data_IF_359362405624
#
_entry.id   IF_359362405624
#
_cell.length_a   1.000
_cell.length_b   1.000
_cell.length_c   1.000
_cell.angle_alpha   90.00
_cell.angle_beta   90.00
_cell.angle_gamma   90.00
#
_symmetry.space_group_name_H-M   'P 1'
#
loop_
_entity.id
_entity.type
_entity.pdbx_description
1 polymer ?
#
# COMPACT_ATOMS: atom_id res chain seq x y z
N UNK A 1 -38.03 -32.88 6.66
CA UNK A 1 -38.27 -31.75 6.77
C UNK A 1 -37.63 -30.86 7.73
N UNK A 2 -37.67 -31.42 9.10
CA UNK A 2 -36.34 -30.49 9.62
C UNK A 2 -34.89 -30.37 9.25
N UNK A 3 -34.31 -31.75 8.74
CA UNK A 3 -32.70 -31.50 7.67
C UNK A 3 -32.74 -29.92 6.78
N UNK A 4 -34.09 -30.59 6.08
CA UNK A 4 -33.96 -28.87 4.88
C UNK A 4 -34.36 -27.48 5.51
N UNK A 5 -34.69 -27.32 6.61
CA UNK A 5 -34.90 -26.43 7.08
C UNK A 5 -33.74 -25.71 8.06
N UNK A 6 -33.13 -26.88 8.80
CA UNK A 6 -31.87 -26.61 9.37
C UNK A 6 -30.51 -26.40 8.94
N UNK A 7 -30.42 -27.27 7.94
CA UNK A 7 -29.26 -27.47 7.15
C UNK A 7 -28.90 -27.03 5.80
N UNK A 8 -29.72 -27.77 4.91
CA UNK A 8 -29.82 -27.27 3.36
C UNK A 8 -29.84 -26.18 3.17
N UNK A 9 -30.96 -25.45 3.93
CA UNK A 9 -31.34 -23.95 3.42
C UNK A 9 -30.31 -22.83 3.80
N UNK A 10 -29.76 -23.10 5.16
CA UNK A 10 -28.43 -22.23 5.28
C UNK A 10 -27.46 -22.00 4.43
N UNK A 11 -27.13 -23.40 4.12
CA UNK A 11 -25.82 -24.08 3.34
C UNK A 11 -26.11 -23.48 1.58
N UNK A 12 -27.40 -23.57 1.32
CA UNK A 12 -28.05 -22.78 0.01
C UNK A 12 -27.83 -21.25 -0.26
N UNK A 13 -28.40 -20.95 1.21
CA UNK A 13 -28.12 -19.71 1.37
C UNK A 13 -26.50 -18.23 1.43
N UNK A 14 -25.67 -19.58 1.84
CA UNK A 14 -24.48 -19.19 2.03
C UNK A 14 -23.57 -19.24 0.86
N UNK A 15 -24.27 -20.47 0.07
CA UNK A 15 -23.44 -20.42 -1.53
C UNK A 15 -23.94 -19.64 -2.36
N UNK A 16 -25.68 -19.00 -2.02
CA UNK A 16 -26.16 -18.20 -3.24
C UNK A 16 -24.80 -16.80 -2.86
N UNK A 17 -24.87 -16.40 -1.08
CA UNK A 17 -24.40 -15.29 -1.59
C UNK A 17 -22.77 -15.11 -1.95
N UNK A 18 -21.83 -16.45 -1.81
CA UNK A 18 -20.44 -16.56 -2.36
C UNK A 18 -20.60 -16.20 -3.92
N UNK A 19 -21.70 -16.96 -4.19
CA UNK A 19 -21.89 -16.54 -5.77
C UNK A 19 -22.00 -14.99 -6.04
N UNK A 20 -22.87 -14.48 -5.15
CA UNK A 20 -23.15 -13.01 -5.35
C UNK A 20 -21.79 -11.93 -5.27
N UNK A 21 -21.31 -12.45 -4.02
CA UNK A 21 -19.60 -11.94 -4.10
C UNK A 21 -18.84 -11.69 -5.45
N UNK A 22 -19.11 -12.97 -6.16
CA UNK A 22 -17.97 -13.61 -7.55
C UNK A 22 -18.68 -12.35 -8.64
N UNK A 23 -19.97 -12.47 -8.61
CA UNK A 23 -21.06 -11.65 -9.86
C UNK A 23 -21.06 -10.01 -9.52
N UNK A 24 -20.18 -9.70 -8.63
CA UNK A 24 -20.01 -8.62 -8.39
C UNK A 24 -21.56 -7.94 -8.00
N UNK A 25 -22.73 -8.94 -7.44
CA UNK A 25 -23.77 -8.54 -7.44
C UNK A 25 -24.53 -7.84 -5.96
N UNK A 26 -24.30 -6.40 -5.84
CA UNK A 26 -24.88 -5.89 -4.92
C UNK A 26 -26.17 -6.35 -4.06
N UNK A 27 -26.90 -7.45 -4.06
CA UNK A 27 -27.92 -7.44 -3.46
C UNK A 27 -27.39 -7.93 -2.46
N UNK A 28 -28.33 -7.38 -1.11
CA UNK A 28 -28.04 -7.53 -0.07
C UNK A 28 -28.58 -9.39 0.68
N UNK A 29 -27.67 -10.30 0.62
CA UNK A 29 -28.32 -11.78 0.57
C UNK A 29 -28.33 -11.60 2.11
N UNK A 30 -29.68 -12.34 2.44
CA UNK A 30 -30.08 -12.57 3.67
C UNK A 30 -28.88 -13.68 4.66
N UNK A 31 -27.64 -13.14 4.84
CA UNK A 31 -26.80 -13.95 5.48
C UNK A 31 -27.30 -13.00 6.72
N UNK A 32 -27.08 -12.12 7.06
CA UNK A 32 -27.44 -11.54 8.62
C UNK A 32 -28.46 -12.66 9.55
N UNK A 33 -29.29 -13.11 8.73
CA UNK A 33 -30.37 -14.05 9.44
C UNK A 33 -29.15 -15.66 9.87
N UNK A 34 -28.55 -15.65 9.12
CA UNK A 34 -27.75 -16.99 9.23
C UNK A 34 -26.25 -16.51 10.57
N UNK A 35 -25.64 -15.42 10.28
CA UNK A 35 -24.92 -14.58 11.27
C UNK A 35 -25.12 -14.87 12.72
N UNK A 36 -26.28 -15.12 12.77
CA UNK A 36 -27.24 -14.97 14.38
C UNK A 36 -27.06 -16.09 15.10
N UNK A 37 -26.90 -17.19 14.23
CA UNK A 37 -26.99 -18.81 14.80
C UNK A 37 -25.27 -18.80 15.49
N UNK A 38 -25.61 -20.08 16.86
CA UNK A 38 -24.90 -20.55 17.54
C UNK A 38 -24.28 -21.46 17.07
N UNK A 39 -24.22 -21.77 15.98
CA UNK A 39 -23.55 -22.99 15.25
C UNK A 39 -22.61 -23.06 14.47
N UNK A 40 -22.01 -24.06 14.28
CA UNK A 40 -20.91 -24.36 13.17
C UNK A 40 -21.18 -23.60 11.89
N UNK A 41 -22.12 -23.23 11.62
CA UNK A 41 -23.32 -22.67 10.01
C UNK A 41 -23.05 -21.06 10.43
N UNK A 42 -23.20 -20.93 11.86
CA UNK A 42 -23.23 -19.35 12.21
C UNK A 42 -21.31 -18.81 12.55
N UNK A 43 -21.12 -19.54 13.02
CA UNK A 43 -19.53 -19.66 12.83
C UNK A 43 -18.78 -19.38 11.68
N UNK A 44 -19.05 -20.52 10.43
CA UNK A 44 -18.99 -20.31 8.72
C UNK A 44 -19.73 -18.97 8.27
N UNK A 45 -20.36 -18.42 8.86
CA UNK A 45 -21.64 -17.59 7.84
C UNK A 45 -20.41 -15.89 8.56
N UNK A 46 -20.18 -16.09 10.03
CA UNK A 46 -19.36 -15.04 10.29
C UNK A 46 -18.39 -14.68 9.26
N UNK A 47 -17.42 -15.84 9.79
CA UNK A 47 -15.75 -15.78 9.23
C UNK A 47 -16.05 -16.21 7.69
N UNK A 48 -17.05 -16.00 7.06
CA UNK A 48 -17.21 -15.94 5.60
C UNK A 48 -17.59 -14.29 5.31
N UNK A 49 -18.35 -13.60 5.92
CA UNK A 49 -18.21 -12.32 5.94
C UNK A 49 -17.35 -11.46 6.20
N UNK A 50 -16.82 -11.38 7.55
CA UNK A 50 -15.37 -11.17 7.81
C UNK A 50 -14.48 -10.96 6.79
N UNK A 51 -14.45 -12.31 6.23
CA UNK A 51 -13.53 -12.29 4.64
C UNK A 51 -13.89 -11.63 3.45
N UNK A 52 -15.40 -11.43 3.49
CA UNK A 52 -15.68 -10.62 2.07
C UNK A 52 -15.60 -9.57 2.33
N UNK A 53 -15.89 -8.54 3.94
CA UNK A 53 -15.96 -7.22 3.97
C UNK A 53 -14.15 -6.99 4.37
N UNK A 54 -13.35 -7.63 4.62
CA UNK A 54 -11.80 -7.56 4.20
C UNK A 54 -11.53 -7.72 2.92
N UNK A 55 -11.86 -8.54 2.03
CA UNK A 55 -11.74 -8.14 0.19
C UNK A 55 -12.56 -6.99 0.48
N UNK A 56 -13.45 -6.83 -0.03
CA UNK A 56 -14.04 -5.22 -0.28
C UNK A 56 -13.30 -4.50 0.22
N UNK A 57 -12.86 -3.71 1.08
CA UNK A 57 -11.54 -2.98 1.96
C UNK A 57 -11.07 -3.26 1.03
N UNK A 58 -9.61 -3.88 0.96
CA UNK A 58 -9.05 -4.08 0.05
C UNK A 58 -8.74 -3.48 -1.20
N UNK A 59 -10.14 -4.15 -2.16
CA UNK A 59 -10.37 -3.66 -3.17
C UNK A 59 -10.30 -2.02 -3.45
N UNK A 60 -11.69 -1.44 -2.72
CA UNK A 60 -11.58 -0.31 -2.27
C UNK A 60 -10.34 0.49 -2.25
N UNK A 61 -9.66 -0.12 -1.60
CA UNK A 61 -8.39 0.71 -1.11
C UNK A 61 -7.67 0.77 -2.27
N UNK A 62 -7.61 -0.28 -3.01
CA UNK A 62 -6.52 -0.38 -4.50
C UNK A 62 -7.35 0.33 -4.95
N UNK A 63 -8.52 0.74 -6.00
CA UNK A 63 -9.31 1.33 -6.86
C UNK A 63 -8.71 2.50 -6.71
N UNK A 64 -8.95 3.43 -5.17
CA UNK A 64 -8.92 4.42 -4.59
C UNK A 64 -7.45 5.21 -4.75
N UNK A 65 -6.09 3.82 -4.16
CA UNK A 65 -5.07 4.63 -4.58
C UNK A 65 -4.56 4.13 -6.24
N UNK A 66 -5.12 3.47 -7.05
CA UNK A 66 -5.25 3.17 -8.71
C UNK A 66 -5.67 5.03 -9.34
N UNK A 67 -6.48 5.57 -8.85
CA UNK A 67 -7.36 6.92 -9.14
C UNK A 67 -7.00 7.80 -8.78
N UNK A 68 -5.75 8.06 -7.55
CA UNK A 68 -5.27 8.86 -7.23
C UNK A 68 -3.52 8.90 -8.37
N UNK A 69 -3.10 7.90 -8.27
CA UNK A 69 -2.23 7.75 -9.19
C UNK A 69 -2.21 8.19 -10.27
N UNK A 70 -3.24 7.80 -11.03
CA UNK A 70 -4.02 8.40 -12.32
C UNK A 70 -3.71 9.90 -12.58
N UNK A 71 -4.69 10.85 -11.54
CA UNK A 71 -4.62 11.96 -11.21
C UNK A 71 -3.21 12.35 -11.43
N UNK A 72 -1.98 12.42 -10.32
CA UNK A 72 -1.04 12.58 -10.24
C UNK A 72 0.04 12.26 -11.42
N UNK A 73 -0.26 11.34 -12.47
CA UNK A 73 0.22 11.26 -13.09
C UNK A 73 -0.28 11.91 -14.38
N UNK A 74 -1.48 12.48 -14.91
CA UNK A 74 -2.48 13.15 -15.60
C UNK A 74 -1.59 14.58 -15.77
N UNK A 75 -1.20 15.34 -14.36
CA UNK A 75 -0.81 16.42 -14.16
C UNK A 75 0.63 16.88 -14.82
N UNK A 76 1.64 16.04 -15.01
CA UNK A 76 2.58 15.89 -15.16
C UNK A 76 2.71 16.01 -16.59
N UNK A 77 2.16 14.82 -17.47
CA UNK A 77 1.91 15.06 -18.46
C UNK A 77 1.30 15.61 -19.45
N UNK A 78 -0.03 16.88 -19.19
CA UNK A 78 0.18 17.95 -19.41
C UNK A 78 0.68 18.89 -19.93
N UNK A 79 1.86 18.62 -18.80
CA UNK A 79 2.54 19.77 -18.17
C UNK A 79 3.77 19.11 -19.63
N UNK A 80 4.05 18.22 -19.43
CA UNK A 80 5.49 18.08 -20.84
C UNK A 80 4.65 17.98 -22.20
N UNK A 81 3.29 18.08 -22.36
CA UNK A 81 2.60 17.91 -23.51
C UNK A 81 2.77 19.37 -24.33
N UNK A 82 2.44 19.97 -22.99
CA UNK A 82 2.35 21.81 -22.94
C UNK A 82 3.75 22.34 -23.46
N UNK A 83 4.54 22.07 -22.73
CA UNK A 83 5.98 22.08 -22.81
C UNK A 83 6.97 21.56 -24.12
N UNK A 84 6.30 20.36 -25.05
CA UNK A 84 6.86 20.16 -25.89
C UNK A 84 6.37 21.06 -27.14
N UNK A 85 4.74 21.43 -27.12
CA UNK A 85 4.18 22.21 -28.36
C UNK A 85 4.98 23.88 -28.41
N UNK A 86 5.49 24.19 -27.07
CA UNK A 86 5.69 25.21 -27.09
C UNK A 86 7.27 25.23 -27.73
N UNK A 87 8.08 24.15 -27.55
CA UNK A 87 9.03 23.92 -27.66
C UNK A 87 9.59 23.85 -29.29
N UNK A 88 8.77 23.03 -30.13
CA UNK A 88 8.45 23.11 -31.36
C UNK A 88 8.40 24.23 -31.84
N UNK A 89 7.16 24.91 -31.45
CA UNK A 89 7.19 26.52 -31.99
C UNK A 89 8.43 28.17 -31.34
N UNK A 90 9.20 27.20 -30.76
CA UNK A 90 9.98 28.79 -30.05
C UNK A 90 11.11 28.45 -30.68
N UNK A 91 12.12 29.66 -31.54
CA UNK A 91 13.19 29.94 -31.83
C UNK A 91 14.18 30.29 -30.73
N UNK A 92 13.46 31.10 -29.57
CA UNK A 92 14.28 31.19 -28.29
C UNK A 92 15.11 30.19 -27.55
N UNK A 93 16.69 30.27 -27.81
CA UNK A 93 17.50 29.07 -27.04
C UNK A 93 16.65 29.18 -25.63
N UNK A 94 17.02 30.37 -24.91
CA UNK A 94 16.55 30.76 -23.45
C UNK A 94 15.54 29.97 -23.44
N UNK A 95 14.23 30.19 -23.77
CA UNK A 95 12.92 29.55 -23.21
C UNK A 95 13.36 27.92 -23.31
N UNK A 96 13.81 27.81 -24.80
CA UNK A 96 13.55 26.14 -25.15
C UNK A 96 14.70 25.25 -23.85
N UNK A 97 15.70 26.01 -23.25
CA UNK A 97 16.50 25.51 -22.27
C UNK A 97 15.45 25.85 -21.12
N UNK A 98 14.76 26.23 -20.41
CA UNK A 98 13.47 26.88 -19.66
C UNK A 98 12.96 25.27 -19.60
N UNK A 99 12.38 25.64 -20.88
CA UNK A 99 10.81 23.85 -21.13
C UNK A 99 11.82 22.77 -20.75
N UNK A 100 12.94 22.58 -21.66
CA UNK A 100 13.61 21.35 -21.17
C UNK A 100 13.86 20.57 -19.72
N UNK A 101 14.20 22.14 -19.09
CA UNK A 101 13.95 21.91 -17.88
C UNK A 101 13.33 21.07 -16.90
N UNK A 102 11.91 21.79 -17.63
CA UNK A 102 10.32 21.42 -17.07
C UNK A 102 10.17 20.18 -17.18
N UNK A 103 10.03 19.68 -18.57
CA UNK A 103 10.15 18.39 -19.02
C UNK A 103 11.16 17.31 -17.94
N UNK A 104 11.95 17.71 -17.96
CA UNK A 104 13.39 16.88 -17.13
C UNK A 104 12.68 16.53 -15.72
N UNK A 105 12.06 17.71 -14.99
CA UNK A 105 11.31 17.62 -13.55
C UNK A 105 10.09 16.67 -13.45
N UNK A 106 9.63 17.01 -14.66
CA UNK A 106 8.78 16.29 -14.57
C UNK A 106 8.19 15.05 -15.27
N UNK A 107 9.20 14.46 -16.23
CA UNK A 107 9.86 12.75 -16.15
C UNK A 107 10.30 12.70 -14.92
N UNK A 108 11.39 12.94 -13.83
CA UNK A 108 11.72 12.63 -12.45
C UNK A 108 10.78 12.77 -11.34
N UNK A 109 9.50 13.60 -11.71
CA UNK A 109 8.63 13.42 -10.84
C UNK A 109 7.84 12.12 -11.39
N UNK A 110 7.40 11.88 -12.40
CA UNK A 110 6.72 10.79 -12.65
C UNK A 110 7.46 8.92 -12.76
N UNK A 111 8.79 9.06 -12.50
CA UNK A 111 9.77 7.97 -12.24
C UNK A 111 9.14 7.86 -10.86
N UNK A 112 9.34 9.26 -9.50
CA UNK A 112 8.91 8.44 -8.51
C UNK A 112 7.66 8.20 -8.09
N UNK A 113 6.48 8.68 -8.95
CA UNK A 113 5.93 8.20 -8.66
C UNK A 113 5.41 6.56 -8.60
N UNK A 114 5.89 6.29 -9.96
CA UNK A 114 5.77 5.14 -10.22
C UNK A 114 7.06 4.04 -8.97
N UNK A 115 7.99 4.98 -8.64
CA UNK A 115 8.56 4.01 -7.45
C UNK A 115 8.10 3.67 -6.27
N UNK A 116 7.10 4.94 -6.12
CA UNK A 116 6.80 5.20 -4.41
C UNK A 116 5.40 4.39 -4.68
N UNK A 117 5.01 4.13 -5.63
CA UNK A 117 3.93 3.17 -5.81
C UNK A 117 3.94 1.52 -5.87
N UNK A 118 5.25 1.37 -6.57
CA UNK A 118 5.02 0.21 -6.43
C UNK A 118 5.84 -0.98 -5.41
N UNK A 119 6.78 0.84 -4.59
CA UNK A 119 7.13 0.41 -3.24
C UNK A 119 6.21 0.24 -2.34
N UNK A 120 4.62 0.73 -2.10
CA UNK A 120 3.48 0.73 -1.75
C UNK A 120 2.96 -0.51 -2.01
N UNK A 121 3.06 -1.35 -3.29
CA UNK A 121 2.33 -2.27 -3.19
C UNK A 121 3.26 -3.37 -2.60
N UNK A 122 4.52 -3.60 -2.75
CA UNK A 122 5.32 -4.18 -1.77
C UNK A 122 5.29 -4.70 -0.39
N UNK A 123 4.98 -3.15 -0.01
CA UNK A 123 4.20 -3.23 1.59
C UNK A 123 3.60 -3.60 2.03
N UNK A 124 2.19 -3.51 0.70
CA UNK A 124 0.93 -4.10 1.50
C UNK A 124 1.09 -5.53 0.71
N UNK A 125 1.85 -5.99 0.00
CA UNK A 125 1.95 -7.70 0.18
C UNK A 125 2.63 -8.51 1.59
N UNK A 126 3.79 -7.14 2.05
CA UNK A 126 4.77 -8.02 3.04
C UNK A 126 4.19 -7.78 4.54
N UNK A 127 2.99 -7.06 4.44
CA UNK A 127 2.05 -6.76 5.48
C UNK A 127 0.81 -7.72 5.87
N UNK A 128 0.66 -8.56 4.39
CA UNK A 128 -0.75 -9.89 4.11
C UNK A 128 0.20 -10.63 4.32
N UNK A 129 1.26 -11.09 4.20
CA UNK A 129 2.01 -11.99 3.46
C UNK A 129 3.19 -12.82 5.13
N UNK A 130 3.92 -11.63 5.84
CA UNK A 130 4.75 -12.40 6.92
C UNK A 130 3.72 -12.02 7.92
N UNK A 131 4.50 -12.85 9.14
CA UNK A 131 3.82 -13.38 10.46
C UNK A 131 5.04 -11.97 11.30
N UNK A 132 4.41 -11.82 12.14
CA UNK A 132 4.97 -11.05 13.07
C UNK A 132 5.95 -11.48 13.89
N UNK A 133 7.35 -11.00 13.64
CA UNK A 133 8.43 -11.90 14.71
C UNK A 133 8.91 -10.80 15.58
N UNK A 134 9.61 -10.93 16.74
CA UNK A 134 10.04 -10.22 17.76
C UNK A 134 11.68 -9.24 17.24
N UNK A 135 11.45 -7.78 17.26
CA UNK A 135 12.32 -7.32 16.72
C UNK A 135 13.05 -6.36 17.31
N UNK A 136 14.29 -5.88 17.34
CA UNK A 136 15.11 -5.63 18.32
C UNK A 136 15.13 -4.12 17.20
N UNK A 137 14.69 -2.92 18.36
CA UNK A 137 14.61 -1.70 17.88
C UNK A 137 15.96 -1.13 18.06
N UNK A 138 16.53 -1.15 18.69
CA UNK A 138 18.29 -0.85 18.79
C UNK A 138 19.09 -1.01 17.68
N UNK A 139 18.58 -1.92 17.61
CA UNK A 139 19.52 -2.25 15.78
C UNK A 139 18.52 -1.64 14.83
N UNK A 140 17.33 -1.23 14.72
CA UNK A 140 16.80 -0.50 13.65
C UNK A 140 17.25 0.87 13.44
N UNK A 141 17.56 1.22 15.03
CA UNK A 141 17.33 2.99 15.00
C UNK A 141 18.87 2.98 15.07
N UNK A 142 20.04 2.13 15.28
CA UNK A 142 21.14 1.83 14.98
C UNK A 142 21.70 1.89 13.55
N UNK A 143 20.78 1.33 12.68
CA UNK A 143 20.97 1.51 11.19
C UNK A 143 20.62 2.66 10.79
N UNK A 144 19.53 3.27 11.06
CA UNK A 144 19.04 4.31 10.91
C UNK A 144 20.03 5.53 11.10
N UNK A 145 20.81 5.53 12.16
CA UNK A 145 21.64 6.42 12.77
C UNK A 145 22.56 6.48 11.68
N UNK A 146 22.98 5.07 11.41
CA UNK A 146 24.33 5.08 10.69
C UNK A 146 24.29 5.31 9.12
N UNK A 147 23.13 5.11 8.38
CA UNK A 147 22.84 5.94 7.57
C UNK A 147 22.85 6.85 7.56
N UNK A 148 21.87 7.90 8.16
CA UNK A 148 22.11 9.26 8.51
C UNK A 148 23.36 9.60 8.67
N UNK A 149 24.28 9.28 9.45
CA UNK A 149 25.88 9.35 9.63
C UNK A 149 26.64 9.46 8.16
N UNK A 150 26.46 8.39 7.73
CA UNK A 150 27.00 8.59 6.45
C UNK A 150 26.90 9.22 5.39
N UNK A 151 25.41 9.81 5.19
CA UNK A 151 24.97 10.80 3.97
C UNK A 151 25.54 12.41 4.64
N UNK A 152 25.37 12.35 5.68
CA UNK A 152 25.80 14.01 6.72
C UNK A 152 27.25 14.23 6.81
N UNK A 153 27.71 12.78 7.11
CA UNK A 153 29.15 13.79 7.59
C UNK A 153 30.53 14.04 6.73
N UNK A 154 30.00 13.64 5.18
CA UNK A 154 30.53 14.28 4.29
C UNK A 154 30.08 16.11 4.20
N UNK A 155 28.77 15.90 4.30
CA UNK A 155 28.88 17.63 3.99
C UNK A 155 28.69 18.82 4.87
N UNK A 156 28.26 18.26 6.28
CA UNK A 156 28.22 19.24 7.40
C UNK A 156 29.18 19.04 8.93
N UNK A 157 29.53 17.96 8.99
CA UNK A 157 30.60 17.70 10.59
C UNK A 157 29.07 17.33 11.46
N UNK A 158 27.85 16.96 11.14
CA UNK A 158 26.95 16.62 12.11
C UNK A 158 26.95 15.43 12.53
N UNK A 159 27.51 14.77 13.83
CA UNK A 159 26.86 13.31 13.44
C UNK A 159 25.35 13.07 14.90
N UNK A 160 24.95 12.23 14.68
CA UNK A 160 24.26 11.69 15.62
C UNK A 160 24.60 10.44 16.07
N UNK A 161 23.95 10.58 17.80
CA UNK A 161 25.07 9.40 18.40
C UNK A 161 23.63 8.68 19.44
N UNK A 162 23.16 7.49 19.05
CA UNK A 162 22.23 6.74 19.73
C UNK A 162 22.83 6.46 21.19
N UNK A 163 21.97 7.25 22.29
CA UNK A 163 22.33 6.26 23.37
C UNK A 163 21.03 5.50 23.83
N UNK A 164 21.88 4.62 24.49
CA UNK A 164 20.60 3.29 25.46
C UNK A 164 20.78 3.19 26.46
N UNK A 165 20.04 2.90 27.48
CA UNK A 165 20.25 2.21 28.70
C UNK A 165 20.46 0.79 28.37
N UNK A 166 21.29 0.57 28.94
CA UNK A 166 21.79 -0.90 28.72
C UNK A 166 21.30 -2.02 29.75
N UNK A 167 20.14 -1.73 30.42
CA UNK A 167 19.65 -2.98 30.89
C UNK A 167 17.80 -3.33 30.44
N UNK A 168 17.53 -2.46 29.25
CA UNK A 168 16.03 -2.56 29.07
C UNK A 168 16.16 -3.37 27.59
N UNK A 169 15.14 -4.62 27.60
CA UNK A 169 14.78 -5.12 26.51
C UNK A 169 14.18 -4.75 25.76
N UNK A 170 14.77 -3.95 24.50
CA UNK A 170 13.21 -3.26 23.55
C UNK A 170 13.04 -3.52 22.51
N UNK A 171 12.97 -5.24 22.52
CA UNK A 171 12.28 -6.09 21.57
C UNK A 171 10.86 -5.66 21.64
N UNK A 172 10.07 -5.64 20.27
CA UNK A 172 8.94 -5.46 19.90
C UNK A 172 8.12 -6.53 19.08
N UNK A 173 7.08 -6.96 18.99
CA UNK A 173 6.29 -7.62 17.81
C UNK A 173 5.99 -6.68 16.64
N UNK A 174 6.76 -7.47 15.49
CA UNK A 174 6.45 -6.43 14.45
C UNK A 174 6.71 -7.50 13.01
N UNK A 175 6.70 -6.67 12.40
CA UNK A 175 6.54 -7.16 10.77
C UNK A 175 8.39 -6.56 10.53
N UNK A 176 9.25 -7.54 9.49
CA UNK A 176 10.33 -7.43 9.76
C UNK A 176 10.78 -5.98 8.71
N UNK A 177 10.60 -5.09 9.00
CA UNK A 177 10.98 -3.95 8.17
C UNK A 177 12.43 -3.87 6.86
N UNK A 178 12.96 -4.93 7.16
CA UNK A 178 14.26 -5.47 6.02
C UNK A 178 13.67 -4.47 4.85
N UNK A 179 12.60 -4.83 4.02
CA UNK A 179 11.76 -3.95 3.33
C UNK A 179 11.57 -2.82 3.33
N UNK A 180 11.63 -1.93 3.98
CA UNK A 180 10.98 -0.68 4.60
C UNK A 180 12.65 0.25 4.08
N UNK A 181 13.47 -0.51 4.33
CA UNK A 181 15.00 0.15 4.89
C UNK A 181 15.93 0.25 3.76
N UNK A 182 15.68 -0.13 2.51
CA UNK A 182 16.19 0.08 1.11
C UNK A 182 15.91 1.32 1.25
N UNK A 183 16.75 2.46 1.38
CA UNK A 183 16.77 3.80 0.89
C UNK A 183 16.81 3.26 -0.66
N UNK A 184 16.44 3.63 -1.47
CA UNK A 184 15.96 3.49 -2.99
C UNK A 184 17.54 5.12 -3.12
N UNK A 185 18.42 4.31 -3.10
CA UNK A 185 20.33 4.83 -3.31
C UNK A 185 19.84 5.95 -4.86
N UNK A 186 19.86 7.11 -4.64
CA UNK A 186 19.66 7.95 -5.93
C UNK A 186 21.33 8.50 -6.00
N UNK A 187 21.46 7.93 -7.02
CA UNK A 187 22.51 8.60 -7.33
C UNK A 187 22.37 10.00 -8.23
#
# INVERSE_FOLDING_TARGET
FVLNRYFLKPIKNLVTYTNQIKDKSNQKSNIETIKNRNDEIGTLSKSLGEMTDELHKRITTAENYSTDLLHEIRNPLASLKSASDIISETDDKSQRNKLIKIVSHDVERIERLITDYSQMLRDEAAITSEKMKRIDLVEIVKSVVDDFNSIYDSKKSIGIKLKTNGSKNYSILGLSLIHISEPTRRY
#
